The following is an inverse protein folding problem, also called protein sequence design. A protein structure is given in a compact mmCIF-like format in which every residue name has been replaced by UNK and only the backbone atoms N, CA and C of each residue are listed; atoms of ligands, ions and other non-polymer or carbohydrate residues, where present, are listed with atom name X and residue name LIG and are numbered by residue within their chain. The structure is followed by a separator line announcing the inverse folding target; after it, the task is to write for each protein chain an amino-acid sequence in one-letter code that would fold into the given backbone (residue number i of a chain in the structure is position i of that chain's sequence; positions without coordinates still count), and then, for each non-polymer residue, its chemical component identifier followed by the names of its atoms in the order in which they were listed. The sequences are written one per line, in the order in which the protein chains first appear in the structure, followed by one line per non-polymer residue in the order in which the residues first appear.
data_IF_041054186082
#
_entry.id   IF_041054186082
#
_cell.length_a   1.000
_cell.length_b   1.000
_cell.length_c   1.000
_cell.angle_alpha   90.00
_cell.angle_beta   90.00
_cell.angle_gamma   90.00
#
_symmetry.space_group_name_H-M   'P 1'
#
loop_
_entity.id
_entity.type
_entity.pdbx_description
1 polymer ?
#
# COMPACT_ATOMS: atom_id res chain seq x y z
N UNK A 1 5.31 -19.88 -29.48
CA UNK A 1 5.79 -19.38 -28.39
C UNK A 1 4.63 -17.74 -27.83
N UNK A 2 3.91 -17.98 -26.97
CA UNK A 2 3.07 -16.52 -26.81
C UNK A 2 4.13 -15.46 -26.56
N UNK A 3 4.24 -14.25 -27.25
CA UNK A 3 4.97 -12.82 -27.06
C UNK A 3 4.73 -12.75 -25.88
N UNK A 4 5.90 -11.57 -25.16
CA UNK A 4 6.20 -10.85 -24.40
C UNK A 4 4.64 -10.03 -24.09
N UNK A 5 3.85 -10.25 -22.98
CA UNK A 5 3.31 -9.24 -23.22
C UNK A 5 3.66 -8.14 -21.37
N UNK A 6 3.26 -6.79 -21.94
CA UNK A 6 3.14 -5.88 -20.01
C UNK A 6 2.14 -6.43 -19.28
N UNK A 7 2.97 -7.00 -18.33
CA UNK A 7 1.91 -7.16 -16.87
C UNK A 7 0.84 -6.73 -16.65
N UNK A 8 -0.18 -6.94 -15.97
CA UNK A 8 -0.87 -6.54 -15.11
C UNK A 8 -0.29 -6.72 -13.54
N UNK A 9 -0.53 -5.14 -13.06
CA UNK A 9 0.06 -4.82 -11.99
C UNK A 9 -0.80 -4.54 -10.91
N UNK A 10 -0.88 -5.36 -9.90
CA UNK A 10 -1.35 -5.01 -8.50
C UNK A 10 -0.68 -3.94 -7.86
N UNK A 11 0.10 -3.72 -7.61
CA UNK A 11 0.84 -2.72 -6.78
C UNK A 11 2.73 -2.69 -7.30
N UNK A 12 3.16 -1.95 -7.19
CA UNK A 12 4.50 -1.12 -6.93
C UNK A 12 5.23 -0.61 -5.78
N UNK A 13 5.82 -1.01 -5.17
CA UNK A 13 6.59 -0.33 -4.02
C UNK A 13 7.95 -0.08 -4.43
N UNK A 14 8.51 1.00 -4.41
CA UNK A 14 10.27 1.19 -4.57
C UNK A 14 10.40 1.59 -3.38
N UNK A 15 11.90 0.84 -3.28
CA UNK A 15 13.08 1.15 -2.00
C UNK A 15 14.14 1.89 -2.26
N UNK A 16 15.08 1.87 -1.43
CA UNK A 16 16.48 2.68 -1.71
C UNK A 16 17.00 1.48 -2.84
N UNK A 17 16.93 0.25 -2.85
CA UNK A 17 17.72 -0.48 -3.61
C UNK A 17 16.84 -1.95 -4.79
N UNK A 18 15.69 -1.85 -4.24
CA UNK A 18 14.99 -2.58 -5.07
C UNK A 18 13.06 -1.96 -5.64
N UNK A 19 13.18 -2.11 -6.81
CA UNK A 19 11.24 -2.32 -7.01
C UNK A 19 10.71 -3.37 -6.82
N UNK A 20 9.51 -3.47 -6.19
CA UNK A 20 8.91 -5.18 -5.85
C UNK A 20 7.27 -4.43 -6.84
N UNK A 21 7.23 -5.58 -7.59
CA UNK A 21 5.84 -5.60 -8.57
C UNK A 21 5.06 -6.63 -8.07
N UNK A 22 3.92 -6.83 -7.52
CA UNK A 22 2.69 -6.97 -7.44
C UNK A 22 1.66 -7.68 -8.74
N UNK A 23 1.88 -9.05 -8.91
CA UNK A 23 1.26 -9.95 -9.99
C UNK A 23 0.29 -11.10 -9.61
N UNK A 24 -0.52 -11.07 -10.27
CA UNK A 24 -1.45 -12.63 -10.40
C UNK A 24 -0.31 -13.95 -10.79
N UNK A 25 -0.45 -14.91 -9.92
CA UNK A 25 -0.15 -15.80 -9.70
C UNK A 25 -0.96 -17.41 -9.42
N UNK A 26 -0.87 -18.43 -10.46
CA UNK A 26 -1.89 -19.47 -10.16
C UNK A 26 -0.68 -20.65 -9.71
N UNK A 27 0.68 -20.20 -8.52
CA UNK A 27 1.07 -20.71 -7.84
C UNK A 27 3.10 -21.31 -8.28
N UNK A 28 3.01 -20.69 -9.59
CA UNK A 28 4.40 -20.75 -10.01
C UNK A 28 4.75 -19.91 -11.01
N UNK A 29 4.83 -18.32 -10.58
CA UNK A 29 5.01 -17.45 -11.00
C UNK A 29 6.59 -17.16 -10.12
N UNK A 30 7.69 -16.79 -10.30
CA UNK A 30 8.46 -16.28 -10.32
C UNK A 30 9.27 -15.13 -10.80
N UNK A 31 10.71 -14.63 -10.52
CA UNK A 31 10.83 -13.44 -10.70
C UNK A 31 11.43 -13.93 -12.45
N UNK A 32 12.25 -15.00 -12.76
CA UNK A 32 12.66 -15.64 -14.36
C UNK A 32 11.47 -15.80 -15.19
N UNK A 33 10.31 -15.44 -15.02
CA UNK A 33 9.23 -15.44 -15.95
C UNK A 33 8.88 -13.38 -15.94
N UNK A 34 9.83 -12.52 -15.88
CA UNK A 34 10.05 -11.46 -16.30
C UNK A 34 10.93 -10.79 -16.80
N UNK A 35 10.77 -10.03 -17.75
CA UNK A 35 11.56 -8.90 -18.45
C UNK A 35 11.81 -7.64 -17.36
N UNK A 36 12.44 -6.57 -18.00
CA UNK A 36 12.54 -5.31 -17.37
C UNK A 36 12.85 -3.97 -18.34
N UNK A 37 12.26 -3.86 -19.30
CA UNK A 37 12.47 -3.24 -20.44
C UNK A 37 12.43 -1.58 -19.58
N UNK A 38 13.48 -1.12 -20.03
CA UNK A 38 13.95 0.36 -19.82
C UNK A 38 13.75 0.99 -20.87
N UNK A 39 12.71 2.31 -21.39
CA UNK A 39 13.41 3.26 -22.33
C UNK A 39 14.10 4.08 -21.61
N UNK A 40 14.98 4.80 -22.72
CA UNK A 40 15.86 6.14 -22.07
C UNK A 40 14.79 6.99 -22.66
N UNK A 41 13.93 7.62 -21.63
CA UNK A 41 13.59 8.70 -21.33
C UNK A 41 14.11 9.71 -20.04
N UNK A 42 13.27 10.20 -19.91
CA UNK A 42 13.58 11.81 -18.88
C UNK A 42 11.88 11.79 -17.99
N UNK A 43 11.77 11.45 -17.13
CA UNK A 43 12.49 10.64 -16.29
C UNK A 43 12.32 9.27 -17.35
N UNK A 44 12.64 7.62 -16.81
CA UNK A 44 13.12 6.65 -17.56
C UNK A 44 11.74 6.25 -17.74
N UNK A 45 11.25 5.58 -18.63
CA UNK A 45 9.64 4.53 -18.55
C UNK A 45 10.35 2.80 -18.63
N UNK A 46 9.49 2.41 -17.40
CA UNK A 46 9.59 1.02 -17.44
C UNK A 46 8.39 0.42 -17.27
N UNK A 47 8.82 -0.66 -18.12
CA UNK A 47 7.68 -2.26 -18.37
C UNK A 47 8.46 -3.20 -18.10
N UNK A 48 7.78 -3.79 -17.13
CA UNK A 48 7.59 -5.33 -16.58
C UNK A 48 7.15 -6.19 -17.67
N UNK A 49 7.64 -6.95 -18.31
CA UNK A 49 6.88 -7.94 -19.43
C UNK A 49 6.79 -9.24 -18.94
N UNK A 50 6.13 -9.95 -19.10
CA UNK A 50 5.65 -11.39 -18.30
C UNK A 50 6.10 -12.08 -19.71
N UNK A 51 7.47 -13.00 -19.40
CA UNK A 51 7.57 -13.71 -20.45
C UNK A 51 7.66 -14.92 -20.50
N UNK A 52 7.05 -15.93 -19.54
CA UNK A 52 6.29 -17.10 -19.80
C UNK A 52 5.38 -17.30 -18.82
N UNK A 53 4.48 -17.95 -19.21
CA UNK A 53 2.88 -17.84 -18.49
C UNK A 53 3.20 -18.84 -17.30
N UNK A 54 2.30 -18.37 -16.33
CA UNK A 54 1.79 -19.21 -15.29
C UNK A 54 1.03 -20.42 -15.39
N UNK A 55 1.05 -21.66 -15.48
CA UNK A 55 0.43 -23.15 -16.09
C UNK A 55 -0.33 -23.20 -14.89
N UNK A 56 0.68 -23.32 -13.84
CA UNK A 56 -0.30 -24.05 -12.15
C UNK A 56 -1.33 -23.84 -12.19
N UNK A 57 -2.31 -24.50 -11.03
CA UNK A 57 -3.89 -24.23 -11.23
C UNK A 57 -4.03 -24.58 -9.61
N UNK A 58 -3.18 -23.26 -8.90
CA UNK A 58 -3.75 -23.11 -7.51
C UNK A 58 -4.72 -22.05 -7.84
N UNK A 59 -5.31 -21.70 -6.40
CA UNK A 59 -6.46 -20.56 -6.45
C UNK A 59 -4.95 -19.33 -6.79
N UNK A 60 -6.04 -18.28 -7.91
CA UNK A 60 -5.54 -17.05 -8.32
C UNK A 60 -5.34 -15.88 -6.82
N UNK A 61 -3.52 -15.77 -6.69
CA UNK A 61 -3.49 -15.19 -5.39
C UNK A 61 -2.52 -14.03 -5.98
N UNK A 62 -2.09 -13.08 -5.56
CA UNK A 62 -1.08 -11.69 -5.43
C UNK A 62 0.20 -12.58 -5.10
N UNK A 63 1.08 -12.16 -5.39
CA UNK A 63 2.41 -12.62 -5.58
C UNK A 63 3.59 -11.68 -5.82
N UNK A 64 4.66 -11.42 -5.14
CA UNK A 64 5.61 -10.27 -4.92
C UNK A 64 6.96 -10.70 -5.82
N UNK A 65 7.26 -9.54 -6.75
CA UNK A 65 8.27 -10.19 -7.38
C UNK A 65 9.09 -8.65 -7.59
N UNK A 66 10.51 -8.58 -6.85
CA UNK A 66 11.77 -7.72 -7.08
C UNK A 66 12.66 -7.95 -8.04
N UNK A 67 12.86 -6.68 -8.70
CA UNK A 67 13.94 -6.39 -9.06
C UNK A 67 14.65 -5.01 -8.49
N UNK A 68 16.24 -5.46 -8.92
CA UNK A 68 17.21 -4.68 -8.39
C UNK A 68 16.91 -3.08 -9.17
N UNK A 69 16.93 -2.13 -8.32
CA UNK A 69 17.07 -0.21 -8.78
C UNK A 69 17.59 -0.12 -10.00
N UNK A 70 18.89 -1.02 -9.10
CA UNK A 70 20.13 -0.55 -9.95
C UNK A 70 19.56 -0.94 -12.29
N UNK A 71 19.23 -1.66 -12.20
CA UNK A 71 18.64 -2.37 -13.14
C UNK A 71 17.66 -0.80 -14.26
N UNK A 72 17.34 0.14 -13.57
CA UNK A 72 16.42 1.03 -13.61
C UNK A 72 17.03 2.10 -14.14
N UNK A 73 18.23 2.06 -12.95
CA UNK A 73 19.12 3.20 -13.05
C UNK A 73 19.13 4.40 -12.75
N UNK A 74 17.81 4.39 -12.00
CA UNK A 74 17.12 5.75 -11.35
C UNK A 74 15.92 5.47 -10.40
N UNK A 75 16.19 6.44 -8.97
CA UNK A 75 14.95 5.78 -7.99
C UNK A 75 13.53 6.76 -8.51
N UNK A 76 13.87 7.58 -9.80
CA UNK A 76 12.08 8.37 -9.85
C UNK A 76 12.80 7.59 -11.82
N UNK A 77 11.55 7.24 -11.67
CA UNK A 77 10.94 6.77 -12.99
C UNK A 77 9.44 6.44 -13.38
N UNK A 78 9.02 6.11 -14.30
CA UNK A 78 7.37 5.90 -14.35
C UNK A 78 7.05 4.80 -15.02
N UNK A 79 6.22 4.20 -14.52
CA UNK A 79 5.74 2.76 -15.00
C UNK A 79 4.82 2.24 -16.06
N UNK A 80 5.02 1.90 -17.38
CA UNK A 80 4.10 1.97 -18.25
C UNK A 80 2.84 0.47 -18.34
N UNK A 81 2.95 -0.07 -17.32
CA UNK A 81 2.13 -1.14 -16.91
C UNK A 81 0.80 -0.97 -16.86
N UNK A 82 -0.50 -1.55 -17.10
CA UNK A 82 -1.28 -1.24 -16.22
C UNK A 82 -1.71 -1.74 -15.53
N UNK A 83 -2.57 -1.31 -13.98
CA UNK A 83 -2.72 -1.29 -12.95
C UNK A 83 -4.28 -2.08 -12.74
N UNK A 84 -4.37 -3.24 -12.32
CA UNK A 84 -5.88 -3.70 -12.04
C UNK A 84 -5.70 -3.79 -10.15
N UNK A 85 -7.09 -3.71 -9.53
CA UNK A 85 -6.98 -4.65 -8.21
C UNK A 85 -6.67 -6.53 -7.97
N UNK A 86 -6.02 -6.73 -7.45
CA UNK A 86 -5.19 -8.29 -7.07
C UNK A 86 -6.94 -9.17 -6.94
N UNK A 87 -6.60 -10.06 -6.99
CA UNK A 87 -7.73 -11.01 -7.14
C UNK A 87 -7.95 -11.01 -5.86
N UNK A 88 -9.38 -10.84 -5.54
CA UNK A 88 -9.83 -11.31 -4.20
C UNK A 88 -9.54 -12.10 -3.44
N UNK A 89 -8.57 -11.87 -2.41
CA UNK A 89 -7.98 -12.93 -1.30
C UNK A 89 -8.81 -13.66 -0.77
N UNK A 90 -8.65 -14.85 -1.51
CA UNK A 90 -9.10 -16.27 -0.20
C UNK A 90 -8.16 -16.13 0.85
N UNK A 91 -8.71 -15.47 2.13
CA UNK A 91 -7.81 -15.75 3.32
C UNK A 91 -7.66 -17.49 3.54
N UNK A 92 -6.49 -17.29 3.71
CA UNK A 92 -5.44 -18.39 4.23
C UNK A 92 -4.67 -18.50 3.96
N UNK A 93 -3.93 -18.15 5.29
CA UNK A 93 -2.54 -19.24 5.60
C UNK A 93 -1.15 -17.81 5.99
N UNK A 94 -1.87 -16.62 6.56
CA UNK A 94 -1.53 -16.10 7.82
C UNK A 94 0.41 -15.93 7.30
N UNK A 95 0.28 -15.47 6.41
CA UNK A 95 1.86 -15.09 6.01
C UNK A 95 1.68 -14.16 4.68
N UNK A 96 0.52 -13.86 4.41
CA UNK A 96 -0.08 -13.26 3.08
C UNK A 96 0.79 -11.53 3.19
N UNK A 97 1.53 -11.61 2.45
CA UNK A 97 1.93 -10.30 1.98
C UNK A 97 1.56 -10.18 1.05
N UNK A 98 0.20 -9.67 1.17
CA UNK A 98 -0.63 -8.42 0.31
C UNK A 98 0.01 -7.63 0.23
N UNK A 99 -0.50 -6.75 -0.71
CA UNK A 99 0.04 -5.78 -1.38
C UNK A 99 0.28 -4.51 -0.23
N UNK A 100 1.45 -4.04 -0.31
CA UNK A 100 1.71 -3.15 1.57
C UNK A 100 1.53 -1.66 0.55
N UNK A 101 0.55 -0.36 0.53
CA UNK A 101 0.47 0.32 -0.01
C UNK A 101 1.76 0.83 0.96
N UNK A 102 2.53 1.91 -0.09
CA UNK A 102 3.59 2.63 0.93
C UNK A 102 2.64 3.51 1.55
N UNK A 103 2.94 3.63 3.25
CA UNK A 103 2.30 4.53 4.43
C UNK A 103 4.08 5.67 4.51
N UNK A 104 3.33 6.58 4.85
CA UNK A 104 4.04 7.43 5.43
C UNK A 104 3.78 8.81 5.89
N UNK A 105 4.94 9.61 6.18
CA UNK A 105 4.51 11.38 7.26
C UNK A 105 3.38 10.85 8.05
N UNK A 106 2.92 9.84 8.72
CA UNK A 106 2.14 9.57 9.66
C UNK A 106 2.19 11.06 10.95
N UNK A 107 1.45 11.18 11.52
CA UNK A 107 1.40 12.26 12.72
C UNK A 107 0.05 11.77 13.52
N UNK A 108 0.15 11.45 14.93
CA UNK A 108 -1.34 11.99 16.10
C UNK A 108 -1.05 12.86 16.53
N UNK A 109 -1.70 14.06 16.70
CA UNK A 109 -1.81 14.80 17.72
C UNK A 109 -3.25 15.12 18.62
N UNK A 110 -2.91 15.15 20.10
CA UNK A 110 -3.77 14.95 21.18
C UNK A 110 -4.00 16.67 21.19
N UNK A 111 -5.01 17.84 21.00
CA UNK A 111 -5.29 18.63 21.32
C UNK A 111 -5.77 19.00 22.44
N UNK A 112 -5.39 19.32 23.73
CA UNK A 112 -5.40 19.40 24.96
C UNK A 112 -5.88 20.71 25.69
N UNK A 113 -5.67 21.66 24.41
CA UNK A 113 -5.97 22.96 24.93
C UNK A 113 -7.58 23.33 25.29
N UNK A 114 -7.27 24.25 26.55
CA UNK A 114 -9.04 24.95 27.11
C UNK A 114 -9.83 25.54 25.89
N UNK A 115 -10.46 25.80 26.14
CA UNK A 115 -11.62 24.86 26.74
C UNK A 115 -12.21 23.58 25.64
N UNK A 116 -12.49 22.67 26.81
CA UNK A 116 -12.95 21.02 26.15
C UNK A 116 -14.17 21.82 25.55
N UNK A 117 -14.27 20.57 24.28
CA UNK A 117 -13.34 19.34 24.13
C UNK A 117 -12.29 18.84 23.51
N UNK A 118 -11.88 17.98 24.43
CA UNK A 118 -10.26 17.47 23.38
C UNK A 118 -10.21 16.73 22.35
N UNK A 119 -9.65 16.86 21.50
CA UNK A 119 -9.50 15.70 19.83
C UNK A 119 -7.92 15.42 20.16
N UNK A 120 -8.91 14.11 19.34
CA UNK A 120 -6.86 13.30 18.87
C UNK A 120 -7.65 13.55 16.81
N UNK A 121 -6.21 14.22 16.28
CA UNK A 121 -6.12 13.93 15.15
C UNK A 121 -5.15 13.40 14.59
N UNK A 122 -5.39 11.71 13.70
CA UNK A 122 -4.13 11.11 13.13
C UNK A 122 -4.40 11.36 11.63
N UNK A 123 -3.74 11.52 11.04
CA UNK A 123 -3.10 11.66 9.63
C UNK A 123 -1.86 11.13 9.17
N UNK A 124 -2.02 10.29 7.74
CA UNK A 124 -0.90 9.95 7.18
C UNK A 124 -1.41 9.90 5.19
N UNK A 125 0.05 9.51 4.95
CA UNK A 125 -0.33 9.76 3.32
C UNK A 125 0.04 7.94 2.86
N UNK A 126 -1.03 7.50 2.08
CA UNK A 126 -0.97 6.05 1.35
C UNK A 126 -0.94 6.21 0.06
N UNK A 127 0.34 5.79 -0.79
CA UNK A 127 0.50 5.90 -1.89
C UNK A 127 0.10 5.00 -2.21
N UNK A 128 -0.89 5.17 -3.45
CA UNK A 128 -1.67 4.31 -4.45
C UNK A 128 -1.37 4.33 -6.07
N UNK A 129 -1.73 3.00 -6.83
CA UNK A 129 -1.44 3.18 -8.55
C UNK A 129 -1.81 4.37 -8.87
N UNK A 130 -3.01 4.91 -8.64
CA UNK A 130 -3.83 6.05 -9.57
C UNK A 130 -4.78 6.51 -8.04
N UNK A 131 -5.46 7.82 -8.88
CA UNK A 131 -6.29 8.83 -8.34
C UNK A 131 -7.45 8.04 -7.89
N UNK A 132 -7.84 6.87 -8.64
CA UNK A 132 -8.86 6.41 -8.39
C UNK A 132 -9.21 5.08 -7.40
N UNK A 133 -8.71 5.50 -6.07
CA UNK A 133 -8.86 5.24 -4.94
C UNK A 133 -9.03 6.48 -3.88
N UNK A 134 -10.13 5.67 -2.56
CA UNK A 134 -9.93 6.91 -1.25
C UNK A 134 -9.48 6.28 0.17
N UNK A 135 -8.47 6.50 0.75
CA UNK A 135 -8.07 6.23 1.97
C UNK A 135 -8.86 6.45 3.02
N UNK A 136 -9.14 5.60 4.01
CA UNK A 136 -9.99 6.01 5.28
C UNK A 136 -9.50 5.56 6.54
N UNK A 137 -9.17 6.34 7.78
CA UNK A 137 -8.70 5.02 9.19
C UNK A 137 -10.10 5.22 9.81
N UNK A 138 -10.48 3.95 10.22
CA UNK A 138 -11.73 3.54 11.04
C UNK A 138 -11.36 2.74 12.42
N UNK A 139 -11.64 2.73 13.40
CA UNK A 139 -11.57 2.16 14.97
C UNK A 139 -11.85 0.72 14.24
N UNK A 140 -10.43 0.18 14.92
CA UNK A 140 -10.43 -1.38 14.55
C UNK A 140 -11.29 -1.92 15.86
N UNK A 141 -12.06 -3.14 15.10
CA UNK A 141 -12.95 -4.07 16.25
C UNK A 141 -12.18 -5.69 15.86
N UNK A 142 -11.75 -5.72 17.09
CA UNK A 142 -11.63 -5.09 18.46
C UNK A 142 -10.28 -4.43 18.55
N UNK A 143 -10.19 -3.31 19.50
CA UNK A 143 -9.28 -2.32 19.91
C UNK A 143 -7.74 -3.05 20.65
N UNK A 144 -8.06 -4.44 21.24
CA UNK A 144 -6.72 -5.22 21.15
C UNK A 144 -7.13 -4.99 23.32
N UNK A 145 -6.05 -5.48 23.68
CA UNK A 145 -5.88 -5.68 25.08
C UNK A 145 -5.26 -4.71 25.45
N UNK A 146 -4.19 -3.81 25.36
CA UNK A 146 -3.98 -2.35 25.84
C UNK A 146 -4.62 -1.22 25.74
N UNK A 147 -5.13 -0.50 26.69
CA UNK A 147 -6.31 0.47 26.58
C UNK A 147 -5.77 2.08 26.48
N UNK A 148 -4.18 2.12 26.56
CA UNK A 148 -3.34 2.79 26.12
C UNK A 148 -3.04 3.34 24.39
N UNK A 149 -3.28 2.38 23.93
CA UNK A 149 -3.42 2.10 22.56
C UNK A 149 -4.60 1.94 21.94
N UNK A 150 -4.25 3.07 20.52
CA UNK A 150 -5.27 3.40 19.28
C UNK A 150 -5.21 2.58 18.64
N UNK A 151 -6.28 1.56 17.85
CA UNK A 151 -5.81 0.65 16.86
C UNK A 151 -6.93 1.44 15.80
N UNK A 152 -6.25 1.80 14.24
CA UNK A 152 -7.31 1.95 13.35
C UNK A 152 -6.55 1.58 12.24
N UNK A 153 -7.63 0.65 11.46
CA UNK A 153 -7.56 -0.05 10.74
C UNK A 153 -7.62 0.91 9.25
N UNK A 154 -6.51 1.15 8.51
CA UNK A 154 -6.54 1.65 7.41
C UNK A 154 -7.10 1.14 6.39
N UNK A 155 -8.77 1.84 5.76
CA UNK A 155 -9.42 1.19 4.38
C UNK A 155 -9.03 2.01 3.16
N UNK A 156 -8.54 0.96 2.36
CA UNK A 156 -8.44 1.77 0.84
C UNK A 156 -9.67 1.34 -0.01
N UNK A 157 -10.14 1.77 -0.71
CA UNK A 157 -11.46 1.93 -1.24
C UNK A 157 -11.25 1.86 -3.21
N UNK A 158 -11.45 1.09 -3.69
CA UNK A 158 -11.58 1.37 -5.01
C UNK A 158 -12.48 2.17 -6.11
N UNK A 159 -12.45 3.79 -6.28
CA UNK A 159 -13.30 4.80 -6.55
C UNK A 159 -13.56 3.84 -8.40
N UNK A 160 -14.85 3.90 -8.63
CA UNK A 160 -15.38 3.99 -10.11
C UNK A 160 -14.84 4.27 -10.89
N UNK A 161 -14.20 4.49 -12.00
CA UNK A 161 -14.05 5.67 -13.40
C UNK A 161 -12.72 5.22 -14.40
N UNK A 162 -12.66 6.01 -15.50
CA UNK A 162 -11.33 5.80 -15.79
C UNK A 162 -10.55 6.77 -15.53
N UNK A 163 -9.46 6.02 -14.75
CA UNK A 163 -8.08 6.73 -14.17
C UNK A 163 -7.11 7.08 -14.69
N UNK A 164 -5.76 8.27 -14.96
CA UNK A 164 -4.87 8.40 -15.33
C UNK A 164 -3.87 7.19 -14.58
N UNK A 165 -2.97 6.77 -14.76
CA UNK A 165 -2.17 5.49 -14.11
C UNK A 165 -0.87 6.42 -13.61
N UNK A 166 -1.12 7.22 -12.36
CA UNK A 166 -0.15 7.93 -11.87
C UNK A 166 -0.08 7.55 -10.35
N UNK A 167 0.85 7.27 -9.76
CA UNK A 167 1.70 7.17 -8.59
C UNK A 167 0.80 8.40 -7.72
N UNK A 168 0.13 7.98 -6.97
CA UNK A 168 -0.78 9.10 -5.84
C UNK A 168 -0.86 9.31 -5.00
N UNK A 169 -0.15 10.02 -3.89
CA UNK A 169 -0.30 10.38 -2.55
C UNK A 169 -1.65 10.30 -1.89
N UNK A 170 -2.92 9.52 -1.52
CA UNK A 170 -3.80 9.83 -0.60
C UNK A 170 -3.47 10.24 1.14
N UNK A 171 -4.56 11.36 1.20
CA UNK A 171 -4.43 11.50 2.54
C UNK A 171 -5.29 10.64 3.65
N UNK A 172 -5.22 9.48 4.29
CA UNK A 172 -5.76 8.99 5.24
C UNK A 172 -6.03 9.70 6.27
N UNK A 173 -7.17 10.07 7.20
CA UNK A 173 -7.13 10.89 7.63
C UNK A 173 -8.66 10.37 9.28
N UNK A 174 -8.09 10.46 10.32
CA UNK A 174 -9.43 9.94 11.32
C UNK A 174 -9.46 11.26 12.12
N UNK A 175 -10.25 11.97 13.09
CA UNK A 175 -10.65 12.34 14.17
C UNK A 175 -11.73 11.78 15.22
N UNK A 176 -10.99 11.47 16.36
CA UNK A 176 -11.86 11.95 17.43
C UNK A 176 -12.21 13.43 18.48
N UNK A 177 -13.57 13.95 17.47
CA UNK A 177 -13.54 15.09 18.76
C UNK A 177 -14.45 15.33 19.82
N UNK A 178 -13.73 14.19 20.74
CA UNK A 178 -14.36 13.73 21.56
C UNK A 178 -13.53 12.69 23.07
N UNK A 179 -12.52 13.30 22.48
CA UNK A 179 -10.84 12.16 22.88
C UNK A 179 -10.40 12.28 24.40
N UNK A 180 -11.07 11.34 25.14
CA UNK A 180 -10.71 11.26 26.98
C UNK A 180 -9.64 11.14 27.19
N UNK A 181 -8.68 11.54 26.80
CA UNK A 181 -7.04 11.15 27.26
C UNK A 181 -6.72 10.15 27.33
N UNK A 182 -5.19 9.62 27.12
CA UNK A 182 -5.00 9.24 27.86
C UNK A 182 -4.20 7.76 27.10
N UNK A 183 -4.13 7.75 25.80
CA UNK A 183 -3.74 7.15 24.65
C UNK A 183 -2.18 7.70 24.40
N UNK A 184 -0.97 7.04 24.46
CA UNK A 184 0.13 6.89 24.35
C UNK A 184 0.80 6.57 22.65
N UNK A 185 -0.21 5.79 22.04
CA UNK A 185 0.43 5.27 20.86
C UNK A 185 -1.06 5.34 19.90
N UNK A 186 -0.58 5.34 18.63
CA UNK A 186 -1.69 4.94 17.47
C UNK A 186 -1.19 3.70 16.81
N UNK A 187 -1.87 2.83 16.26
CA UNK A 187 -1.41 1.84 15.21
C UNK A 187 -2.06 2.08 14.81
N UNK A 188 -1.73 1.59 12.79
CA UNK A 188 -2.27 1.88 11.74
C UNK A 188 -2.39 0.58 11.63
N UNK A 189 -3.53 -0.61 11.19
CA UNK A 189 -3.45 -1.62 10.48
C UNK A 189 -3.76 -1.49 9.38
N UNK A 190 -3.24 -2.23 8.33
CA UNK A 190 -4.15 -2.62 7.04
C UNK A 190 -4.10 -4.44 6.81
N UNK A 191 -5.27 -4.51 7.01
CA UNK A 191 -6.07 -6.00 6.70
C UNK A 191 -5.39 -6.57 8.44
N UNK A 192 -5.36 -6.01 8.68
CA UNK A 192 -5.26 -6.89 10.18
C UNK A 192 -3.68 -6.71 10.36
N UNK A 193 -2.95 -6.20 9.84
CA UNK A 193 -1.50 -6.01 9.99
C UNK A 193 -1.06 -4.71 10.27
N UNK A 194 -0.15 -4.80 11.31
CA UNK A 194 0.26 -3.31 11.40
C UNK A 194 1.27 -2.82 10.45
N UNK A 195 0.74 -1.75 9.95
CA UNK A 195 2.11 -1.10 8.91
C UNK A 195 2.44 0.66 9.40
N UNK A 196 2.01 1.00 10.84
CA UNK A 196 2.54 2.17 11.35
C UNK A 196 2.34 2.15 12.86
N UNK A 197 3.27 2.31 13.65
CA UNK A 197 2.81 2.96 15.27
C UNK A 197 3.55 4.38 15.48
N UNK A 198 2.57 5.07 15.95
CA UNK A 198 3.08 6.22 15.93
C UNK A 198 2.66 6.80 17.54
N UNK A 199 3.88 8.12 17.90
CA UNK A 199 3.48 8.37 19.24
C UNK A 199 2.49 9.47 19.15
N UNK A 200 2.02 9.56 20.45
CA UNK A 200 0.49 10.73 20.66
C UNK A 200 1.21 12.10 20.70
N UNK A 201 1.07 12.89 19.87
CA UNK A 201 2.18 14.41 20.43
C UNK A 201 0.88 15.27 21.08
N UNK A 202 1.35 15.03 22.43
CA UNK A 202 -0.28 16.35 23.06
C UNK A 202 -0.12 17.60 23.08
N UNK A 203 -0.49 18.46 22.63
CA UNK A 203 -0.33 20.39 22.28
C UNK A 203 -1.30 20.78 23.29
N UNK A 204 -0.90 21.43 24.16
CA UNK A 204 -1.71 21.93 25.28
C UNK A 204 -2.22 23.88 24.96
#
# INVERSE_FOLDING_TARGET
MPEPTPEILHGLKVSETEVTIAVTSNGCTDREDFDLIVKESNPPQVTFMRTQPDPCRKIPHTVNISFSLKAIGSSDFTVENLFAPGPPMLESDGTGRGIVFQTHSWSAIANLQPPAPFSLSVKGKVNVPTPGYRADLKPAVPQGIDPSQLILDLVVTPLSGNWTQQLTDLLASYVDPKYGGGLKTVAIHYHGSPVAVIDVQEVH
#
